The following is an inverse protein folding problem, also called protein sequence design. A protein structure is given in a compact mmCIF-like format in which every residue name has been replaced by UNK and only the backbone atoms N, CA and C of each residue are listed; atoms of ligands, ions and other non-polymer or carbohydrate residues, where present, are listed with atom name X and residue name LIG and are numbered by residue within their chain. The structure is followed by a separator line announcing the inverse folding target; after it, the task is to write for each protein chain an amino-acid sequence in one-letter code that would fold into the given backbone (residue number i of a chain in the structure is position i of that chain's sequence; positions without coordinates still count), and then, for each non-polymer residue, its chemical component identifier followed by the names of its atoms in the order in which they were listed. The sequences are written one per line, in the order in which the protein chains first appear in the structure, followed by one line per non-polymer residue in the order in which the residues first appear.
data_IF_807540881659
#
_entry.id   IF_807540881659
#
_cell.length_a   1.000
_cell.length_b   1.000
_cell.length_c   1.000
_cell.angle_alpha   90.00
_cell.angle_beta   90.00
_cell.angle_gamma   90.00
#
_symmetry.space_group_name_H-M   'P 1'
#
loop_
_entity.id
_entity.type
_entity.pdbx_description
1 polymer ?
#
# COMPACT_ATOMS: atom_id res chain seq x y z
N UNK A 1 23.71 2.24 4.23
CA UNK A 1 22.56 1.47 3.93
C UNK A 1 21.53 2.93 3.46
N UNK A 2 21.13 2.18 2.33
CA UNK A 2 20.13 2.82 1.48
C UNK A 2 18.96 3.45 2.06
N UNK A 3 18.24 4.27 2.56
CA UNK A 3 17.26 4.42 3.34
C UNK A 3 16.15 3.83 2.49
N UNK A 4 16.29 3.52 0.83
CA UNK A 4 15.56 3.54 -0.10
C UNK A 4 14.77 2.32 -0.37
N UNK A 5 13.58 2.37 -0.03
CA UNK A 5 12.61 1.33 -0.09
C UNK A 5 12.04 0.58 -1.37
N UNK A 6 12.25 -0.66 -1.66
CA UNK A 6 12.07 -1.15 -2.93
C UNK A 6 10.80 -2.19 -2.59
N UNK A 7 9.97 -2.52 -3.67
CA UNK A 7 8.79 -3.29 -3.37
C UNK A 7 8.15 -3.52 -4.83
N UNK A 8 7.31 -4.86 -4.78
CA UNK A 8 6.49 -5.41 -6.41
C UNK A 8 5.23 -4.45 -6.30
N UNK A 9 5.08 -4.55 -6.96
CA UNK A 9 3.64 -3.49 -7.67
C UNK A 9 2.88 -4.04 -8.70
N UNK A 10 1.54 -4.68 -7.88
CA UNK A 10 0.91 -5.07 -9.37
C UNK A 10 -0.27 -4.62 -9.13
N UNK A 11 -1.23 -4.77 -10.29
CA UNK A 11 -3.23 -4.44 -10.17
C UNK A 11 -3.52 -5.38 -10.96
N UNK A 12 -4.61 -5.94 -9.99
CA UNK A 12 -5.78 -7.30 -10.17
C UNK A 12 -6.93 -6.10 -11.21
N UNK A 13 -7.36 -6.83 -12.34
CA UNK A 13 -9.06 -6.70 -12.07
C UNK A 13 -9.63 -7.30 -11.59
N UNK A 14 -10.80 -6.93 -10.76
CA UNK A 14 -11.69 -7.66 -10.31
C UNK A 14 -12.99 -8.55 -11.48
N UNK A 15 -13.42 -9.65 -11.42
CA UNK A 15 -14.92 -9.94 -12.08
C UNK A 15 -16.11 -9.12 -12.06
N UNK A 16 -16.07 -8.41 -11.00
CA UNK A 16 -16.91 -7.41 -10.32
C UNK A 16 -16.35 -5.96 -11.66
N UNK A 17 -17.45 -5.65 -12.59
CA UNK A 17 -16.61 -4.42 -13.57
C UNK A 17 -16.11 -2.94 -12.99
N UNK A 18 -16.22 -2.72 -11.60
CA UNK A 18 -15.78 -1.41 -11.11
C UNK A 18 -14.91 -1.82 -9.69
N UNK A 19 -14.29 -2.88 -9.75
CA UNK A 19 -13.20 -3.25 -8.34
C UNK A 19 -11.69 -3.17 -9.01
N UNK A 20 -10.80 -2.77 -8.19
CA UNK A 20 -9.71 -3.35 -8.83
C UNK A 20 -8.89 -3.27 -7.49
N UNK A 21 -7.60 -4.15 -7.37
CA UNK A 21 -6.93 -4.46 -6.39
C UNK A 21 -5.50 -4.04 -6.81
N UNK A 22 -4.65 -3.26 -5.84
CA UNK A 22 -3.20 -2.97 -5.61
C UNK A 22 -2.34 -4.20 -5.05
N UNK A 23 -2.35 -4.75 -5.43
CA UNK A 23 -1.29 -5.68 -4.89
C UNK A 23 0.20 -5.44 -4.60
N UNK A 24 0.78 -5.48 -3.13
CA UNK A 24 2.03 -4.57 -2.78
C UNK A 24 3.00 -6.07 -2.36
N UNK A 25 4.25 -6.72 -2.62
CA UNK A 25 5.06 -7.35 -1.82
C UNK A 25 6.48 -7.30 -1.91
N UNK A 26 7.23 -7.84 -1.28
CA UNK A 26 8.74 -7.98 -1.66
C UNK A 26 9.07 -7.14 -1.08
N UNK A 27 8.73 -6.09 -0.24
CA UNK A 27 8.73 -5.00 0.59
C UNK A 27 10.48 -5.05 1.37
N UNK A 28 11.73 -4.36 1.05
CA UNK A 28 12.80 -4.28 1.49
C UNK A 28 13.38 -2.94 0.97
N UNK A 29 14.71 -2.98 1.98
CA UNK A 29 15.45 -2.02 1.57
C UNK A 29 16.15 -2.25 0.22
N UNK A 30 17.20 -1.04 -0.80
CA UNK A 30 17.60 -1.24 -2.12
C UNK A 30 18.78 -1.94 -1.79
N UNK A 31 19.16 -1.86 -0.44
CA UNK A 31 20.32 -2.73 -0.15
C UNK A 31 20.41 -4.43 0.97
N UNK A 32 18.80 -4.84 0.38
CA UNK A 32 18.45 -6.18 0.41
C UNK A 32 18.16 -6.45 2.06
N UNK A 33 18.50 -5.31 2.66
CA UNK A 33 18.25 -5.56 4.22
C UNK A 33 16.67 -5.39 4.35
N UNK A 34 15.97 -5.84 5.50
CA UNK A 34 14.78 -5.88 6.13
C UNK A 34 14.54 -4.58 6.49
N UNK A 35 13.58 -4.19 6.06
CA UNK A 35 12.58 -2.52 6.65
C UNK A 35 12.29 -3.25 8.23
N UNK A 36 12.43 -2.16 9.16
CA UNK A 36 11.60 -1.91 10.10
C UNK A 36 10.69 -1.22 10.45
N UNK A 37 9.57 -2.12 11.07
CA UNK A 37 8.56 -0.60 10.97
C UNK A 37 8.78 -0.74 12.50
N UNK A 38 8.53 0.49 13.38
CA UNK A 38 8.77 0.61 14.92
C UNK A 38 7.07 1.04 15.07
N UNK A 39 6.51 2.09 14.39
CA UNK A 39 4.77 2.55 14.59
C UNK A 39 4.46 2.34 13.79
N UNK A 40 4.74 2.68 12.02
CA UNK A 40 4.10 2.69 10.97
C UNK A 40 4.40 2.81 10.33
N UNK A 41 3.71 1.84 9.02
CA UNK A 41 4.59 2.31 7.99
C UNK A 41 3.66 3.06 6.65
N UNK A 42 3.76 4.23 6.04
CA UNK A 42 3.00 5.12 5.21
C UNK A 42 3.04 4.60 3.84
N UNK A 43 2.15 4.49 3.47
CA UNK A 43 1.88 4.57 1.81
C UNK A 43 0.90 5.61 0.99
N UNK A 44 1.88 5.87 0.30
CA UNK A 44 1.00 7.13 -0.52
C UNK A 44 0.48 6.72 -2.18
N UNK A 45 -0.29 6.70 -2.75
CA UNK A 45 -0.70 5.98 -3.85
C UNK A 45 -1.66 6.64 -4.72
N UNK A 46 -1.68 6.42 -5.92
CA UNK A 46 -3.26 7.31 -6.72
C UNK A 46 -4.12 6.16 -6.94
N UNK A 47 -5.13 6.61 -7.00
CA UNK A 47 -6.45 5.81 -6.79
C UNK A 47 -7.50 6.73 -8.34
N UNK A 48 -8.52 5.97 -9.02
CA UNK A 48 -9.56 6.71 -9.47
C UNK A 48 -10.77 6.68 -8.75
N UNK A 49 -10.28 6.00 -7.72
CA UNK A 49 -11.87 6.50 -6.93
C UNK A 49 -11.24 6.75 -5.36
N UNK A 50 -12.24 7.31 -4.71
CA UNK A 50 -12.06 7.98 -2.93
C UNK A 50 -11.83 6.76 -2.38
N UNK A 51 -10.44 6.46 -1.33
CA UNK A 51 -10.13 5.09 -0.34
C UNK A 51 -10.78 5.90 0.74
N UNK A 52 -11.98 5.64 1.17
CA UNK A 52 -12.25 6.15 3.02
C UNK A 52 -12.08 4.89 3.88
N UNK A 53 -11.69 3.64 4.13
CA UNK A 53 -12.30 3.14 5.15
C UNK A 53 -10.83 1.92 5.12
N UNK A 54 -10.01 1.63 6.40
CA UNK A 54 -9.73 0.80 6.27
C UNK A 54 -9.74 -0.59 5.98
N UNK A 55 -10.55 -0.63 5.82
CA UNK A 55 -11.52 -1.98 5.44
C UNK A 55 -10.79 -2.38 3.94
N UNK A 56 -10.49 -1.19 3.16
CA UNK A 56 -9.98 -1.45 1.83
C UNK A 56 -8.35 -1.92 1.81
N UNK A 57 -7.66 -1.66 2.62
CA UNK A 57 -6.90 -2.40 2.99
C UNK A 57 -6.52 -3.66 3.87
N UNK A 58 -6.40 -5.23 2.78
CA UNK A 58 -5.66 -6.31 3.87
C UNK A 58 -4.85 -6.74 3.97
N UNK A 59 -4.31 -6.49 4.67
CA UNK A 59 -2.96 -6.61 5.42
C UNK A 59 -2.70 -8.29 5.86
N UNK A 60 -1.66 -8.95 5.03
CA UNK A 60 -1.48 -10.88 5.45
C UNK A 60 0.29 -10.55 5.89
N UNK A 61 0.51 -11.09 6.93
CA UNK A 61 1.84 -11.40 7.33
C UNK A 61 1.96 -12.75 8.04
N UNK A 62 2.88 -13.31 8.12
CA UNK A 62 3.23 -14.65 8.79
C UNK A 62 4.68 -14.43 9.22
N UNK A 63 5.11 -14.51 11.24
CA UNK A 63 3.55 -14.43 12.14
C UNK A 63 2.78 -13.39 11.53
N UNK A 64 1.45 -13.82 12.03
CA UNK A 64 0.07 -12.87 11.98
C UNK A 64 0.55 -11.45 13.18
N UNK A 65 0.40 -10.31 12.19
CA UNK A 65 0.31 -8.93 12.86
C UNK A 65 -0.65 -8.40 12.83
N UNK A 66 -1.00 -7.63 13.84
CA UNK A 66 -2.39 -6.81 13.56
C UNK A 66 -2.28 -5.22 13.22
N UNK A 67 -2.32 -5.27 11.96
CA UNK A 67 -1.98 -4.05 11.13
C UNK A 67 -3.39 -2.88 11.15
N UNK A 68 -3.27 -1.82 11.80
CA UNK A 68 -4.45 -1.28 11.75
C UNK A 68 -4.27 0.39 10.31
N UNK A 69 -5.08 0.06 9.63
CA UNK A 69 -5.01 1.33 8.47
C UNK A 69 -5.61 2.56 9.00
N UNK A 70 -4.76 3.77 9.80
CA UNK A 70 -5.39 5.06 9.93
C UNK A 70 -4.15 5.84 10.68
N UNK A 71 -4.66 7.11 10.03
CA UNK A 71 -5.90 7.41 9.06
C UNK A 71 -5.10 7.69 6.97
N UNK A 72 -6.59 7.32 7.11
CA UNK A 72 -6.63 7.51 5.19
C UNK A 72 -7.11 8.81 5.23
N UNK A 73 -6.42 9.52 3.98
CA UNK A 73 -6.65 10.50 3.60
C UNK A 73 -6.84 11.22 2.01
N UNK A 74 -8.06 10.71 1.68
CA UNK A 74 -8.33 10.91 0.13
C UNK A 74 -8.26 12.52 -0.55
N UNK A 75 -7.34 12.58 -1.49
CA UNK A 75 -7.79 14.13 -1.71
C UNK A 75 -7.60 14.11 -3.60
N UNK A 76 -9.10 14.25 -3.81
CA UNK A 76 -9.35 14.35 -5.25
C UNK A 76 -8.31 15.60 -6.15
N UNK A 77 -7.45 15.14 -6.79
CA UNK A 77 -6.55 16.14 -7.44
C UNK A 77 -7.05 16.04 -9.24
N UNK A 78 -7.52 15.59 -9.79
CA UNK A 78 -8.35 15.37 -10.87
C UNK A 78 -9.41 14.80 -10.64
N UNK A 79 -10.51 15.44 -11.95
CA UNK A 79 -11.77 14.75 -11.91
C UNK A 79 -12.03 12.68 -11.94
N UNK A 80 -10.69 12.11 -12.29
CA UNK A 80 -10.47 10.89 -12.35
C UNK A 80 -9.75 10.56 -11.53
N UNK A 81 -9.05 10.79 -10.27
CA UNK A 81 -8.00 10.88 -9.43
C UNK A 81 -8.05 11.41 -7.78
N UNK A 82 -7.30 10.27 -7.51
CA UNK A 82 -7.68 10.97 -6.08
C UNK A 82 -6.05 10.12 -5.57
N UNK A 83 -5.73 11.48 -4.83
CA UNK A 83 -3.82 10.87 -4.16
C UNK A 83 -4.60 10.52 -2.28
N UNK A 84 -3.63 9.18 -2.15
CA UNK A 84 -4.87 8.33 -1.23
C UNK A 84 -3.25 8.34 -0.45
N UNK A 85 -2.91 8.61 0.67
CA UNK A 85 -2.15 8.46 1.94
C UNK A 85 -2.54 7.62 3.29
N UNK A 86 -2.52 6.40 3.42
CA UNK A 86 -2.49 5.63 4.37
C UNK A 86 -1.46 5.24 5.33
N UNK A 87 -1.69 4.91 6.77
CA UNK A 87 -0.75 4.49 7.58
C UNK A 87 -1.35 3.49 8.10
N UNK A 88 -0.44 2.18 7.90
CA UNK A 88 -0.72 1.01 8.70
C UNK A 88 0.18 0.72 10.07
N UNK A 89 -0.71 1.04 11.18
CA UNK A 89 0.28 0.83 12.45
C UNK A 89 -0.02 -0.37 12.60
N UNK A 90 1.41 -0.58 13.75
CA UNK A 90 1.91 -2.05 14.15
C UNK A 90 1.60 -1.72 15.70
N UNK A 91 1.15 -3.09 16.25
CA UNK A 91 0.80 -2.78 17.87
C UNK A 91 2.36 -2.92 18.81
N UNK A 92 3.38 -3.78 18.05
CA UNK A 92 4.72 -4.23 17.97
C UNK A 92 5.78 -3.99 16.85
N UNK A 93 6.68 -3.18 17.44
CA UNK A 93 7.84 -3.28 16.17
C UNK A 93 7.94 -4.70 15.48
N UNK A 94 8.20 -4.30 14.06
CA UNK A 94 8.20 -5.48 13.08
C UNK A 94 9.41 -5.03 11.76
N UNK A 95 9.69 -6.57 11.94
CA UNK A 95 10.68 -6.20 10.77
C UNK A 95 10.26 -7.56 9.85
N UNK A 96 9.81 -6.59 8.00
CA UNK A 96 9.35 -7.11 6.94
C UNK A 96 10.25 -8.16 6.61
N UNK A 97 9.28 -9.49 6.49
CA UNK A 97 9.62 -10.86 5.67
C UNK A 97 9.40 -11.00 4.33
N UNK A 98 9.35 -11.74 3.73
CA UNK A 98 8.74 -11.73 2.41
C UNK A 98 6.99 -12.23 2.60
N UNK A 99 6.83 -12.65 3.49
CA UNK A 99 5.13 -13.04 4.14
C UNK A 99 4.28 -11.79 4.14
N UNK A 100 4.92 -10.55 3.88
CA UNK A 100 4.04 -9.57 4.12
C UNK A 100 3.53 -9.11 2.92
N UNK A 101 2.40 -9.10 2.43
CA UNK A 101 1.76 -8.68 1.57
C UNK A 101 0.53 -7.39 1.79
N UNK A 102 0.57 -6.73 0.99
CA UNK A 102 -0.70 -5.52 1.14
C UNK A 102 -1.51 -5.45 -0.12
N UNK A 103 -2.70 -5.62 0.25
CA UNK A 103 -3.99 -5.40 -0.88
C UNK A 103 -4.60 -4.29 -0.59
N UNK A 104 -4.99 -3.41 -1.85
CA UNK A 104 -5.89 -2.74 -1.91
C UNK A 104 -6.72 -2.47 -2.76
N UNK A 105 -7.94 -2.75 -2.31
CA UNK A 105 -9.29 -2.91 -2.78
C UNK A 105 -9.56 -1.37 -3.22
N UNK A 106 -9.74 -0.90 -4.83
CA UNK A 106 -10.60 -0.34 -4.88
C UNK A 106 -11.69 0.32 -5.71
N UNK A 107 -12.83 1.46 -5.76
CA UNK A 107 -13.94 1.30 -5.77
C UNK A 107 -13.75 1.99 -7.23
N UNK A 108 -12.27 1.34 -8.20
CA UNK A 108 -12.80 2.26 -9.56
C UNK A 108 -11.94 0.94 -10.38
N UNK A 109 -11.90 1.75 -11.81
CA UNK A 109 -10.83 0.33 -12.80
C UNK A 109 -9.82 0.84 -12.91
N UNK A 110 -8.85 0.35 -12.09
CA UNK A 110 -7.26 0.14 -12.52
C UNK A 110 -6.30 -0.43 -13.88
N UNK A 111 -7.16 -1.17 -14.37
CA UNK A 111 -6.85 -1.97 -15.86
C UNK A 111 -6.39 -0.78 -16.96
N UNK A 112 -7.47 -0.05 -16.87
CA UNK A 112 -7.16 0.83 -18.05
C UNK A 112 -6.02 1.86 -18.13
N UNK A 113 -5.29 2.31 -17.16
CA UNK A 113 -3.84 2.68 -16.75
C UNK A 113 -3.10 1.72 -15.88
N UNK A 114 -2.68 0.74 -15.86
CA UNK A 114 -2.52 0.10 -14.79
C UNK A 114 -1.01 0.76 -13.94
N UNK A 115 -0.01 1.24 -15.53
CA UNK A 115 0.90 1.64 -15.43
C UNK A 115 0.98 2.92 -14.30
N UNK A 116 -0.35 4.11 -14.99
CA UNK A 116 -0.29 5.31 -13.54
C UNK A 116 -0.37 4.73 -12.31
N UNK A 117 -1.55 3.53 -11.77
CA UNK A 117 -1.53 3.33 -10.69
C UNK A 117 -0.32 2.17 -10.22
N UNK A 118 0.43 1.80 -10.33
CA UNK A 118 1.39 1.01 -10.26
C UNK A 118 2.91 1.93 -9.71
N UNK A 119 3.15 2.86 -10.34
CA UNK A 119 4.34 3.91 -10.52
C UNK A 119 4.06 5.09 -9.48
N UNK A 120 2.87 5.58 -9.20
CA UNK A 120 2.28 6.09 -8.04
C UNK A 120 2.82 5.89 -6.52
N UNK A 121 2.44 4.52 -6.60
CA UNK A 121 2.80 3.90 -4.91
C UNK A 121 4.29 4.88 -4.35
N UNK A 122 4.23 4.71 -3.47
CA UNK A 122 5.08 5.43 -2.38
C UNK A 122 5.09 4.32 -1.13
N UNK A 123 6.46 4.01 -0.06
CA UNK A 123 5.89 3.37 0.81
C UNK A 123 7.47 3.96 1.38
N UNK A 124 7.06 4.51 3.00
CA UNK A 124 7.91 4.67 3.89
C UNK A 124 7.57 4.43 5.23
N UNK A 125 8.70 3.72 5.90
CA UNK A 125 8.81 3.66 7.17
C UNK A 125 8.97 4.71 8.06
N UNK A 126 8.53 5.26 9.20
CA UNK A 126 8.20 5.79 10.40
C UNK A 126 10.10 5.58 10.99
N UNK A 127 10.96 7.01 10.80
CA UNK A 127 12.39 7.01 11.12
C UNK A 127 12.45 6.59 12.03
N UNK A 128 13.89 6.26 12.47
CA UNK A 128 14.45 5.37 13.86
C UNK A 128 14.70 6.72 14.88
#
# INVERSE_FOLDING_TARGET
MSDKIIFEVKVEGNDVPCYGIIHISNIRHEDGSPVKIQNTLDIAFKSPAEVTSGRDFNVKSDPLIDFTAVPITSTEIDSSTFDIVAKLSVPKAYTINDSLTIQISVDGDLTGDAKRYTESVVITQDGK
#
